data_IF_594705220636
#
_entry.id   IF_594705220636
#
_cell.length_a   1.000
_cell.length_b   1.000
_cell.length_c   1.000
_cell.angle_alpha   90.00
_cell.angle_beta   90.00
_cell.angle_gamma   90.00
#
_symmetry.space_group_name_H-M   'P 1'
#
loop_
_entity.id
_entity.type
_entity.pdbx_description
1 polymer ?
#
# COMPACT_ATOMS: atom_id res chain seq x y z
N UNK A 1 -7.96 -1.54 -19.01
CA UNK A 1 -7.19 -2.84 -18.83
C UNK A 1 -6.74 -2.33 -17.67
N UNK A 2 -6.69 -3.10 -16.02
CA UNK A 2 -5.91 -2.53 -14.10
C UNK A 2 -5.01 -3.91 -14.59
N UNK A 3 -3.55 -2.89 -13.83
CA UNK A 3 -2.28 -4.11 -14.34
C UNK A 3 -1.58 -3.20 -13.51
N UNK A 4 -1.33 -4.11 -12.67
CA UNK A 4 -0.30 -4.34 -11.21
C UNK A 4 0.80 -5.09 -11.53
N UNK A 5 2.28 -4.47 -11.62
CA UNK A 5 3.18 -5.64 -12.26
C UNK A 5 4.56 -5.17 -11.36
N UNK A 6 4.75 -6.25 -10.85
CA UNK A 6 6.41 -5.35 -10.16
C UNK A 6 7.58 -6.05 -11.03
N UNK A 7 8.42 -5.16 -11.80
CA UNK A 7 9.29 -5.70 -12.44
C UNK A 7 10.62 -4.94 -11.71
N UNK A 8 11.51 -5.53 -11.94
CA UNK A 8 12.92 -5.11 -11.22
C UNK A 8 12.93 -4.88 -9.82
N UNK A 9 11.79 -4.73 -8.87
CA UNK A 9 11.83 -4.43 -7.71
C UNK A 9 10.88 -2.91 -7.98
N UNK A 10 10.63 -2.57 -9.28
CA UNK A 10 9.72 -1.35 -9.56
C UNK A 10 8.33 -1.81 -9.64
N UNK A 11 7.29 -0.93 -8.62
CA UNK A 11 5.60 -1.16 -9.24
C UNK A 11 5.50 -0.59 -10.25
N UNK A 12 4.84 -0.81 -11.36
CA UNK A 12 3.97 0.15 -12.61
C UNK A 12 2.50 -0.32 -12.10
N UNK A 13 1.77 0.82 -11.90
CA UNK A 13 0.38 0.67 -11.70
C UNK A 13 -0.43 1.15 -12.89
N UNK A 14 -1.34 0.80 -13.32
CA UNK A 14 -2.36 1.34 -14.39
C UNK A 14 -3.47 1.66 -14.15
N UNK A 15 -4.30 2.39 -13.24
CA UNK A 15 -5.25 2.77 -12.81
C UNK A 15 -5.30 4.13 -12.86
N UNK A 16 -7.02 4.23 -12.85
CA UNK A 16 -7.28 6.06 -12.02
C UNK A 16 -6.96 6.20 -10.57
N UNK A 17 -5.81 7.03 -10.41
CA UNK A 17 -5.17 6.77 -8.85
C UNK A 17 -5.70 8.12 -8.65
N UNK A 18 -6.30 8.54 -7.74
CA UNK A 18 -6.63 9.37 -6.75
C UNK A 18 -5.55 10.35 -6.35
N UNK A 19 -4.80 9.41 -5.14
CA UNK A 19 -3.92 9.91 -3.98
C UNK A 19 -2.84 8.31 -3.89
N UNK A 20 -1.75 8.77 -4.32
CA UNK A 20 -0.53 8.03 -3.10
C UNK A 20 0.32 8.43 -2.31
N UNK A 21 -0.03 7.84 -1.25
CA UNK A 21 0.76 8.27 0.07
C UNK A 21 1.57 7.40 0.54
N UNK A 22 2.62 7.84 1.55
CA UNK A 22 3.20 7.07 2.43
C UNK A 22 2.45 7.03 3.80
N UNK A 23 2.61 5.86 4.31
CA UNK A 23 2.68 5.66 5.79
C UNK A 23 3.33 4.42 6.19
N UNK A 24 3.39 5.17 7.97
CA UNK A 24 4.04 3.94 8.69
C UNK A 24 3.00 2.62 9.20
N UNK A 25 3.50 1.50 9.24
CA UNK A 25 2.35 0.83 9.96
C UNK A 25 2.79 0.65 10.74
N UNK A 26 1.64 0.90 12.29
CA UNK A 26 1.67 1.22 13.40
C UNK A 26 1.03 -0.13 14.39
N UNK A 27 1.12 -0.25 15.39
CA UNK A 27 0.07 -1.41 16.30
C UNK A 27 -1.15 -0.79 16.57
N UNK A 28 -2.06 -1.96 15.97
CA UNK A 28 -3.82 -1.26 16.78
C UNK A 28 -4.46 -2.88 17.40
N UNK A 29 -4.18 -2.68 18.53
CA UNK A 29 -4.88 -3.84 19.10
C UNK A 29 -4.41 -5.30 18.92
N UNK A 30 -4.91 -6.00 17.70
CA UNK A 30 -4.36 -7.41 17.49
C UNK A 30 -4.10 -6.99 15.73
N UNK A 31 -4.22 -5.76 15.29
CA UNK A 31 -4.11 -5.78 13.82
C UNK A 31 -3.31 -4.41 13.88
N UNK A 32 -3.06 -3.68 12.96
CA UNK A 32 -2.16 -2.24 12.81
C UNK A 32 -3.39 -1.47 11.93
N UNK A 33 -2.72 0.50 11.94
CA UNK A 33 -3.52 1.15 11.26
C UNK A 33 -3.23 1.66 10.26
N UNK A 34 -3.22 0.26 9.24
CA UNK A 34 -3.16 -0.16 7.55
C UNK A 34 -3.44 -1.21 7.44
N UNK A 35 -4.66 -2.06 7.52
CA UNK A 35 -4.86 -3.34 7.36
C UNK A 35 -3.95 -4.26 6.45
N UNK A 36 -2.90 -5.08 7.56
CA UNK A 36 -1.67 -5.53 7.05
C UNK A 36 -1.53 -6.43 7.75
N UNK A 37 -0.52 -7.39 7.41
CA UNK A 37 -0.47 -8.65 8.11
C UNK A 37 0.85 -7.67 9.16
N UNK A 38 0.93 -8.45 10.43
CA UNK A 38 1.25 -8.10 11.43
C UNK A 38 3.33 -8.15 11.49
N UNK A 39 3.26 -9.22 10.93
CA UNK A 39 4.82 -8.91 10.40
C UNK A 39 5.60 -8.22 9.74
N UNK A 40 4.77 -6.67 9.47
CA UNK A 40 4.98 -5.63 8.39
C UNK A 40 4.63 -4.55 9.43
N UNK A 41 4.65 -4.46 10.66
CA UNK A 41 4.69 -3.75 11.56
C UNK A 41 6.15 -2.89 12.00
N UNK A 42 6.25 -1.39 11.81
CA UNK A 42 7.57 -0.86 11.62
C UNK A 42 8.05 -0.47 10.39
N UNK A 43 7.62 -0.84 9.14
CA UNK A 43 7.91 -0.84 7.93
C UNK A 43 7.13 0.10 7.55
N UNK A 44 7.38 0.93 5.84
CA UNK A 44 6.92 1.38 5.34
C UNK A 44 5.76 1.35 3.87
N UNK A 45 4.49 1.49 4.07
CA UNK A 45 4.54 0.76 2.98
C UNK A 45 3.60 2.13 2.28
N UNK A 46 3.30 1.93 1.09
CA UNK A 46 2.49 2.94 0.11
C UNK A 46 1.72 2.32 0.18
N UNK A 47 0.43 3.56 0.58
CA UNK A 47 -1.32 3.52 0.19
C UNK A 47 -1.47 3.98 -1.14
N UNK A 48 -2.56 3.32 -2.00
CA UNK A 48 -2.47 3.73 -3.12
C UNK A 48 -4.16 4.25 -3.11
N UNK A 49 -4.99 4.76 -3.31
CA UNK A 49 -6.54 5.29 -3.47
C UNK A 49 -6.81 5.40 -4.90
N UNK A 50 -7.86 4.76 -5.46
CA UNK A 50 -7.98 4.63 -6.45
C UNK A 50 -9.45 5.92 -6.86
N UNK A 51 -9.64 6.16 -8.22
CA UNK A 51 -11.00 7.20 -8.41
C UNK A 51 -12.15 6.02 -8.22
N UNK A 52 -13.17 6.76 -7.86
CA UNK A 52 -14.49 5.73 -8.37
C UNK A 52 -14.68 5.02 -9.84
#
# INVERSE_FOLDING_TARGET
MRKIDIVDKRITLTDEVEIVYEKVVTPFGTSVKIDAPKRYIGRRSYVIILKE
#
